data_IF_295707826401
#
_entry.id   IF_295707826401
#
_cell.length_a   1.000
_cell.length_b   1.000
_cell.length_c   1.000
_cell.angle_alpha   90.00
_cell.angle_beta   90.00
_cell.angle_gamma   90.00
#
_symmetry.space_group_name_H-M   'P 1'
#
loop_
_entity.id
_entity.type
_entity.pdbx_description
1 polymer ?
#
# COMPACT_ATOMS: atom_id res chain seq x y z
N UNK A 1 37.45 17.00 3.00
CA UNK A 1 37.48 15.99 1.64
C UNK A 1 37.57 17.01 0.58
N UNK A 2 38.37 16.63 -0.67
CA UNK A 2 37.81 17.64 -1.80
C UNK A 2 36.20 17.25 -2.25
N UNK A 3 35.78 18.40 -2.54
CA UNK A 3 34.34 18.23 -2.98
C UNK A 3 34.21 17.95 -4.44
N UNK A 4 35.05 18.39 -5.27
CA UNK A 4 34.91 17.62 -6.40
C UNK A 4 34.95 15.89 -6.52
N UNK A 5 35.54 15.16 -5.64
CA UNK A 5 36.03 13.72 -5.43
C UNK A 5 34.45 13.92 -5.03
N UNK A 6 34.16 13.90 -3.78
CA UNK A 6 32.41 13.98 -3.29
C UNK A 6 31.25 14.00 -4.79
N UNK A 7 31.54 14.54 -5.21
CA UNK A 7 30.71 14.64 -6.94
C UNK A 7 30.94 13.87 -7.52
N UNK A 8 32.14 13.34 -7.84
CA UNK A 8 32.77 12.28 -8.95
C UNK A 8 31.95 11.06 -8.17
N UNK A 9 31.97 10.56 -6.93
CA UNK A 9 31.42 9.39 -6.50
C UNK A 9 29.89 9.72 -6.55
N UNK A 10 29.57 10.70 -5.59
CA UNK A 10 27.71 10.27 -5.87
C UNK A 10 27.40 10.59 -7.62
N UNK A 11 28.20 10.98 -8.30
CA UNK A 11 27.89 10.76 -9.94
C UNK A 11 28.09 9.06 -10.16
N UNK A 12 28.91 8.62 -9.43
CA UNK A 12 29.36 7.18 -10.07
C UNK A 12 27.96 6.21 -9.33
N UNK A 13 27.70 6.73 -7.97
CA UNK A 13 26.68 5.76 -7.47
C UNK A 13 25.49 6.17 -8.15
N UNK A 14 25.36 7.24 -8.55
CA UNK A 14 23.98 7.70 -8.86
C UNK A 14 23.68 7.11 -10.49
N UNK A 15 24.79 6.43 -11.11
CA UNK A 15 24.29 5.74 -12.04
C UNK A 15 24.68 4.20 -12.52
N UNK A 16 25.11 3.95 -10.89
CA UNK A 16 25.11 2.07 -10.42
C UNK A 16 23.50 1.98 -9.60
N UNK A 17 23.08 3.22 -9.65
CA UNK A 17 21.52 2.93 -8.42
C UNK A 17 20.32 1.90 -9.64
N UNK A 18 20.48 0.99 -8.97
CA UNK A 18 19.41 -0.43 -9.82
C UNK A 18 17.61 0.39 -9.87
N UNK A 19 17.38 1.58 -8.74
CA UNK A 19 15.77 1.53 -8.53
C UNK A 19 15.70 3.04 -8.20
N UNK A 20 14.42 3.54 -8.51
CA UNK A 20 13.67 4.61 -8.11
C UNK A 20 14.29 5.26 -6.50
N UNK A 21 13.48 4.15 -5.96
CA UNK A 21 13.57 4.52 -4.66
C UNK A 21 15.02 4.87 -3.66
N UNK A 22 16.05 3.79 -4.81
CA UNK A 22 17.42 4.06 -4.20
C UNK A 22 18.03 5.46 -4.69
N UNK A 23 17.95 5.56 -5.81
CA UNK A 23 18.30 6.77 -6.05
C UNK A 23 17.36 8.34 -5.51
N UNK A 24 16.11 8.41 -4.75
CA UNK A 24 15.58 8.83 -4.14
C UNK A 24 16.66 9.41 -2.54
N UNK A 25 16.90 8.51 -2.01
CA UNK A 25 17.66 8.24 -0.96
C UNK A 25 19.14 8.75 -1.19
N UNK A 26 19.57 8.55 -2.00
CA UNK A 26 20.96 8.90 -2.20
C UNK A 26 20.88 10.28 -2.42
N UNK A 27 19.58 10.95 -3.08
CA UNK A 27 19.59 12.24 -3.44
C UNK A 27 19.18 12.92 -2.03
N UNK A 28 18.45 12.46 -0.73
CA UNK A 28 17.77 13.21 0.15
C UNK A 28 19.46 13.06 1.56
N UNK A 29 19.78 11.87 0.99
CA UNK A 29 20.76 11.30 2.41
C UNK A 29 22.55 11.78 2.32
N UNK A 30 22.74 11.08 1.26
CA UNK A 30 24.17 11.14 0.68
C UNK A 30 24.81 12.56 -0.09
N UNK A 31 23.75 13.33 -0.58
CA UNK A 31 24.38 14.37 -0.66
C UNK A 31 24.79 15.58 0.19
N UNK A 32 24.58 15.05 1.19
CA UNK A 32 25.41 15.65 3.02
C UNK A 32 26.34 15.67 2.86
N UNK A 33 27.36 14.66 1.97
CA UNK A 33 29.06 14.75 2.20
C UNK A 33 29.55 15.77 1.18
N UNK A 34 28.51 16.44 0.30
CA UNK A 34 29.02 17.74 -0.94
C UNK A 34 28.78 18.64 -0.11
N UNK A 35 27.61 18.98 1.10
CA UNK A 35 27.38 20.02 1.56
C UNK A 35 26.49 19.91 2.77
N UNK A 36 26.79 20.48 3.67
CA UNK A 36 26.07 20.30 5.21
C UNK A 36 24.24 20.99 4.31
N UNK A 37 23.34 20.19 5.13
CA UNK A 37 22.04 20.61 5.57
C UNK A 37 21.28 20.26 6.83
N UNK A 38 20.19 20.45 7.04
CA UNK A 38 19.41 20.04 8.09
C UNK A 38 18.30 18.65 7.76
N UNK A 39 18.02 19.36 6.52
CA UNK A 39 17.06 18.55 5.77
C UNK A 39 16.67 18.46 4.16
N UNK A 40 16.61 17.55 3.46
CA UNK A 40 16.33 17.22 1.99
C UNK A 40 15.31 16.54 1.67
N UNK A 41 14.74 17.19 1.20
CA UNK A 41 12.89 16.77 0.26
C UNK A 41 12.99 16.67 -0.95
N UNK A 42 12.50 15.60 -1.58
CA UNK A 42 12.25 15.12 -2.99
C UNK A 42 10.82 15.06 -3.53
N UNK A 43 10.27 16.13 -3.95
CA UNK A 43 8.55 16.07 -4.82
C UNK A 43 8.57 16.15 -6.09
N UNK A 44 7.63 15.29 -6.58
CA UNK A 44 7.23 15.00 -7.73
C UNK A 44 5.61 15.57 -8.55
N UNK A 45 5.50 16.48 -9.57
CA UNK A 45 4.03 16.65 -9.61
C UNK A 45 2.86 15.88 -9.73
N UNK A 46 1.79 15.54 -8.77
CA UNK A 46 1.13 14.27 -8.81
C UNK A 46 1.42 13.18 -8.32
N UNK A 47 2.25 13.00 -7.68
CA UNK A 47 2.85 11.78 -6.84
C UNK A 47 3.37 12.41 -5.80
N UNK A 48 3.33 13.73 -5.49
CA UNK A 48 3.88 14.15 -3.69
C UNK A 48 5.33 14.19 -3.54
N UNK A 49 5.79 14.28 -2.07
CA UNK A 49 6.85 13.65 -1.60
C UNK A 49 7.38 12.55 -1.40
N UNK A 50 8.35 12.03 -2.35
CA UNK A 50 9.04 10.97 -3.04
C UNK A 50 9.83 10.42 -1.38
N UNK A 51 10.53 11.22 -1.43
CA UNK A 51 11.81 11.54 0.01
C UNK A 51 12.39 12.18 0.62
N UNK A 52 12.53 11.96 2.24
CA UNK A 52 12.59 12.94 3.26
C UNK A 52 14.08 12.52 3.86
N UNK A 53 15.16 13.22 4.13
CA UNK A 53 16.07 12.77 4.44
C UNK A 53 15.93 12.40 5.93
N UNK A 54 16.51 11.65 6.38
CA UNK A 54 16.30 10.40 7.19
C UNK A 54 15.15 9.47 8.15
N UNK A 55 14.24 9.63 6.86
CA UNK A 55 13.18 8.51 7.15
C UNK A 55 13.18 7.91 5.68
N UNK A 56 12.59 6.47 5.83
CA UNK A 56 12.80 5.49 4.73
C UNK A 56 11.11 5.69 3.87
N UNK A 57 10.35 6.37 4.62
CA UNK A 57 9.07 6.36 3.55
C UNK A 57 8.68 7.81 4.27
N UNK A 58 7.99 8.78 3.59
CA UNK A 58 7.42 9.75 3.61
C UNK A 58 5.79 9.28 4.17
N UNK A 59 5.11 9.57 5.28
CA UNK A 59 3.68 9.36 5.77
C UNK A 59 2.77 10.60 5.17
N UNK A 60 2.11 10.05 4.12
CA UNK A 60 1.69 11.42 3.67
C UNK A 60 0.66 12.43 3.92
N UNK A 61 -0.04 11.87 4.91
CA UNK A 61 -0.64 12.70 6.27
C UNK A 61 -0.36 12.79 6.87
N UNK A 62 0.85 13.25 7.51
CA UNK A 62 1.67 13.98 8.72
C UNK A 62 1.37 15.27 8.25
N UNK A 63 1.24 16.37 8.91
CA UNK A 63 1.18 17.58 9.12
C UNK A 63 2.20 18.00 8.45
N UNK A 64 3.20 18.38 8.46
CA UNK A 64 4.95 18.23 7.65
C UNK A 64 4.55 17.92 6.22
N UNK A 65 4.53 16.99 6.17
CA UNK A 65 4.27 16.18 4.61
C UNK A 65 3.08 16.92 3.87
N UNK A 66 2.28 17.39 4.20
CA UNK A 66 0.81 18.37 3.69
C UNK A 66 1.33 19.18 3.51
N UNK A 67 1.95 20.45 4.31
CA UNK A 67 2.43 21.38 3.95
C UNK A 67 3.38 21.76 3.22
N UNK A 68 4.24 20.77 2.98
CA UNK A 68 5.21 20.69 2.22
C UNK A 68 5.00 20.59 1.32
N UNK A 69 4.34 19.45 0.58
CA UNK A 69 3.36 19.47 -0.39
C UNK A 69 3.29 20.64 -1.25
N UNK A 70 2.38 21.45 -0.91
CA UNK A 70 1.96 22.63 -0.81
C UNK A 70 2.56 23.75 -1.32
N UNK A 71 3.94 23.86 -0.38
CA UNK A 71 4.59 24.41 -0.49
C UNK A 71 5.21 24.45 -1.53
N UNK A 72 5.83 22.97 -2.22
CA UNK A 72 6.51 22.73 -3.59
C UNK A 72 5.94 22.34 -4.37
N UNK A 73 4.33 22.34 -4.52
CA UNK A 73 3.65 22.95 -5.74
C UNK A 73 3.37 24.31 -5.89
N UNK A 74 3.60 25.35 -4.87
CA UNK A 74 3.66 26.55 -4.99
C UNK A 74 4.40 26.90 -5.68
N UNK A 75 6.33 26.21 -5.44
CA UNK A 75 7.24 26.72 -6.08
C UNK A 75 7.23 26.15 -7.33
N UNK A 76 6.69 25.00 -7.79
CA UNK A 76 7.31 24.33 -9.05
C UNK A 76 5.96 25.02 -10.21
N UNK A 77 4.36 25.75 -9.63
CA UNK A 77 4.05 26.70 -10.57
C UNK A 77 5.18 28.34 -10.56
N UNK A 78 5.33 28.36 -9.88
CA UNK A 78 5.84 30.14 -9.92
C UNK A 78 6.90 30.21 -11.01
N UNK A 79 7.06 31.36 -11.69
CA UNK A 79 8.01 31.59 -13.19
C UNK A 79 9.11 31.20 -12.43
N UNK A 80 9.79 30.62 -14.10
CA UNK A 80 11.07 29.78 -13.76
C UNK A 80 11.77 31.31 -13.90
N UNK A 81 12.65 31.36 -12.90
CA UNK A 81 13.99 32.71 -12.43
C UNK A 81 15.11 31.99 -13.52
N UNK A 82 16.27 32.67 -13.35
CA UNK A 82 17.18 31.79 -13.97
C UNK A 82 17.84 31.73 -13.44
N UNK A 83 18.73 30.59 -13.05
CA UNK A 83 19.80 29.45 -12.68
C UNK A 83 18.97 28.37 -12.10
N UNK A 84 20.54 27.43 -11.38
CA UNK A 84 19.63 25.87 -10.83
C UNK A 84 19.15 26.15 -9.79
N UNK A 85 20.08 27.10 -8.83
CA UNK A 85 19.32 26.94 -7.39
C UNK A 85 18.47 28.22 -6.90
N UNK A 86 17.46 28.36 -6.60
CA UNK A 86 16.58 29.47 -5.77
C UNK A 86 16.74 29.34 -4.36
N UNK A 87 17.17 30.64 -4.06
CA UNK A 87 16.55 31.21 -2.25
C UNK A 87 15.34 31.19 -2.13
N UNK A 88 14.84 30.78 -1.13
CA UNK A 88 13.31 30.70 -1.07
C UNK A 88 13.06 31.22 0.22
N UNK A 89 12.26 32.54 0.05
CA UNK A 89 11.89 33.53 1.47
C UNK A 89 10.59 33.50 1.94
N UNK A 90 10.24 33.35 2.96
CA UNK A 90 8.65 33.50 3.60
C UNK A 90 8.19 34.48 3.23
N UNK A 91 8.68 35.29 2.95
CA UNK A 91 8.04 36.70 2.24
C UNK A 91 7.43 36.86 0.96
N UNK A 92 7.75 35.74 0.27
CA UNK A 92 7.58 35.46 -0.98
C UNK A 92 6.51 34.66 -1.38
N UNK A 93 5.76 33.82 0.06
CA UNK A 93 5.06 32.91 -0.25
C UNK A 93 3.45 33.47 0.59
N UNK A 94 2.61 32.53 0.05
CA UNK A 94 0.91 33.26 0.55
C UNK A 94 0.79 33.29 2.12
N UNK A 95 0.12 33.33 2.34
CA UNK A 95 0.08 34.28 3.93
C UNK A 95 -0.18 32.62 4.77
N UNK A 96 -0.97 31.41 4.23
CA UNK A 96 -1.31 30.25 4.36
C UNK A 96 0.20 29.76 4.61
N UNK A 97 1.05 29.67 3.45
CA UNK A 97 2.19 29.15 3.86
C UNK A 97 3.28 29.70 4.77
N UNK A 98 3.43 31.00 4.69
CA UNK A 98 4.20 31.95 5.63
C UNK A 98 3.49 31.71 6.92
N UNK A 99 2.78 31.74 7.35
CA UNK A 99 2.39 31.32 9.09
C UNK A 99 2.91 30.23 9.36
N UNK A 100 3.13 29.28 8.67
CA UNK A 100 3.85 27.64 9.31
C UNK A 100 5.07 27.72 8.80
N UNK A 101 6.00 28.66 8.31
CA UNK A 101 7.58 28.53 7.23
C UNK A 101 8.62 28.44 9.11
N UNK A 102 8.55 28.97 10.18
CA UNK A 102 9.34 29.15 11.20
C UNK A 102 8.92 27.75 12.21
N UNK A 103 7.60 27.17 12.03
CA UNK A 103 7.55 25.92 12.85
C UNK A 103 8.26 24.70 12.18
N UNK A 104 8.67 24.84 10.48
CA UNK A 104 8.99 24.01 9.93
C UNK A 104 10.23 23.80 9.32
N UNK A 105 10.50 25.11 9.32
CA UNK A 105 11.62 25.34 7.93
C UNK A 105 12.76 25.88 8.85
N UNK A 106 14.16 25.91 8.70
CA UNK A 106 15.19 26.84 8.92
C UNK A 106 15.12 28.08 8.08
N UNK A 107 15.82 28.62 8.38
CA UNK A 107 16.10 29.99 7.83
C UNK A 107 16.61 30.25 6.45
N UNK A 108 17.28 29.26 6.01
CA UNK A 108 17.77 29.13 4.68
C UNK A 108 17.17 28.26 3.81
N UNK A 109 16.58 28.05 3.01
CA UNK A 109 15.60 27.24 2.29
C UNK A 109 16.09 27.28 0.77
N UNK A 110 16.67 26.17 0.23
CA UNK A 110 17.03 26.43 -1.35
C UNK A 110 16.18 25.40 -2.49
N UNK A 111 15.66 25.76 -3.32
CA UNK A 111 14.76 25.23 -4.07
C UNK A 111 15.31 24.88 -5.52
N UNK A 112 15.66 23.42 -5.84
CA UNK A 112 15.87 23.33 -6.57
C UNK A 112 14.98 22.85 -7.90
N UNK A 113 14.80 23.02 -9.14
CA UNK A 113 13.31 22.77 -9.92
C UNK A 113 14.22 21.51 -10.96
N UNK A 114 13.32 20.47 -10.90
CA UNK A 114 13.59 19.14 -12.14
C UNK A 114 12.40 19.05 -13.37
N UNK A 115 13.13 20.25 -14.70
CA UNK A 115 12.31 19.95 -15.80
C UNK A 115 11.64 18.75 -16.05
N UNK A 116 10.29 18.23 -16.40
CA UNK A 116 10.08 17.58 -16.97
C UNK A 116 10.29 17.54 -18.28
N UNK A 117 10.88 15.79 -18.43
CA UNK A 117 11.48 15.74 -19.91
C UNK A 117 10.86 16.13 -20.88
N UNK A 118 11.02 16.84 -22.03
CA UNK A 118 9.89 17.15 -22.97
C UNK A 118 9.14 15.71 -24.17
N UNK A 119 10.66 14.93 -24.51
CA UNK A 119 10.38 13.92 -24.94
C UNK A 119 10.01 12.36 -24.62
N UNK A 120 9.64 12.75 -22.77
CA UNK A 120 8.94 11.72 -22.25
C UNK A 120 7.77 12.40 -21.57
N UNK A 121 6.68 11.30 -22.02
CA UNK A 121 5.13 11.12 -21.15
C UNK A 121 4.90 11.22 -20.14
N UNK A 122 6.07 10.26 -19.44
CA UNK A 122 5.72 9.74 -18.06
C UNK A 122 6.91 10.82 -17.15
N UNK A 123 7.76 11.41 -17.86
CA UNK A 123 8.62 12.47 -16.80
C UNK A 123 7.84 13.56 -16.24
N UNK A 124 7.80 14.00 -15.32
CA UNK A 124 6.43 14.83 -14.62
C UNK A 124 7.82 15.68 -14.16
N UNK A 125 7.21 17.00 -13.73
CA UNK A 125 8.07 18.42 -12.83
C UNK A 125 8.04 17.79 -11.72
N UNK A 126 9.16 18.66 -11.21
CA UNK A 126 9.51 18.04 -9.47
C UNK A 126 10.60 19.30 -9.27
N UNK A 127 10.90 18.75 -7.93
CA UNK A 127 11.91 19.48 -7.34
C UNK A 127 12.60 19.11 -6.17
N UNK A 128 13.46 19.85 -5.66
CA UNK A 128 14.39 18.92 -4.42
C UNK A 128 14.26 20.68 -3.94
N UNK A 129 13.74 20.14 -2.19
CA UNK A 129 14.19 21.55 -1.16
C UNK A 129 15.31 21.17 -0.21
N UNK A 130 16.17 22.04 -0.38
CA UNK A 130 17.47 21.44 1.03
C UNK A 130 16.79 23.06 1.68
N UNK A 131 16.84 22.33 3.47
CA UNK A 131 16.54 23.13 4.48
C UNK A 131 17.66 23.24 5.15
N UNK A 132 18.46 24.43 4.98
CA UNK A 132 19.66 24.76 5.60
C UNK A 132 20.09 25.63 6.89
N UNK A 133 20.94 25.09 8.21
CA UNK A 133 21.23 26.50 9.08
C UNK A 133 22.23 27.75 8.30
N UNK A 134 22.95 27.21 7.77
CA UNK A 134 23.74 28.74 7.39
C UNK A 134 23.74 28.76 5.36
N UNK A 135 23.72 29.85 4.71
CA UNK A 135 24.13 30.10 3.54
C UNK A 135 24.76 29.61 2.96
N UNK A 136 24.41 29.02 1.63
CA UNK A 136 25.08 28.40 0.73
C UNK A 136 26.33 30.06 0.09
N UNK A 137 27.39 29.47 -0.58
CA UNK A 137 28.15 30.09 -0.77
C UNK A 137 27.86 30.14 -2.76
N UNK A 138 29.11 30.52 -3.51
CA UNK A 138 28.45 30.58 -4.89
C UNK A 138 29.29 29.12 -5.85
N UNK A 139 29.99 28.63 -4.67
CA UNK A 139 30.99 27.51 -5.17
C UNK A 139 30.03 26.13 -5.05
N UNK A 140 29.36 26.58 -3.57
CA UNK A 140 28.32 25.10 -3.06
C UNK A 140 27.40 25.18 -4.68
N UNK A 141 26.72 26.38 -4.77
CA UNK A 141 25.18 26.74 -5.59
C UNK A 141 25.72 25.70 -7.16
N UNK A 142 27.04 26.27 -7.66
CA UNK A 142 27.06 25.37 -8.64
C UNK A 142 27.48 24.08 -8.24
N UNK A 143 28.27 23.50 -7.62
CA UNK A 143 28.15 22.24 -7.39
C UNK A 143 27.48 21.52 -7.23
N UNK A 144 26.33 21.99 -6.47
CA UNK A 144 24.64 21.41 -6.38
C UNK A 144 23.98 21.25 -7.88
N UNK A 145 23.82 22.03 -7.98
CA UNK A 145 23.32 22.38 -9.40
C UNK A 145 23.76 21.16 -10.88
N UNK A 146 25.22 21.00 -10.57
CA UNK A 146 25.82 19.66 -11.43
C UNK A 146 25.41 18.83 -11.13
N UNK A 147 25.50 18.91 -9.25
CA UNK A 147 25.07 17.19 -9.08
C UNK A 147 24.10 17.13 -9.38
N UNK A 148 22.45 17.89 -8.42
CA UNK A 148 20.91 17.84 -9.00
C UNK A 148 21.31 17.46 -10.66
N UNK A 149 21.29 17.74 -11.61
CA UNK A 149 21.90 17.80 -13.45
C UNK A 149 21.75 16.38 -13.27
N UNK A 150 23.16 15.51 -13.02
CA UNK A 150 24.08 14.51 -13.21
C UNK A 150 22.83 13.54 -12.66
N UNK A 151 22.42 13.50 -10.94
CA UNK A 151 21.62 12.56 -10.62
C UNK A 151 20.12 12.68 -11.40
N UNK A 152 19.64 13.52 -11.69
CA UNK A 152 18.27 13.89 -12.63
C UNK A 152 18.34 12.97 -14.07
N UNK A 153 19.72 13.32 -14.81
CA UNK A 153 19.63 12.21 -15.84
C UNK A 153 19.37 10.47 -15.11
N UNK A 154 20.07 10.58 -14.43
CA UNK A 154 20.23 8.83 -13.20
C UNK A 154 18.91 8.34 -13.38
N UNK A 155 17.87 9.44 -12.72
CA UNK A 155 16.48 9.20 -12.63
C UNK A 155 15.93 8.91 -13.67
N UNK A 156 16.05 9.90 -14.83
CA UNK A 156 15.13 10.29 -15.96
C UNK A 156 15.41 8.78 -17.03
N UNK A 157 16.70 8.23 -16.94
CA UNK A 157 17.27 6.67 -17.36
C UNK A 157 16.72 5.77 -16.81
N UNK A 158 16.17 5.69 -15.53
CA UNK A 158 15.12 4.68 -14.68
C UNK A 158 13.76 4.57 -14.94
N UNK A 159 13.00 5.97 -15.06
CA UNK A 159 11.52 5.88 -15.35
C UNK A 159 11.57 5.00 -16.37
N UNK A 160 10.94 4.09 -16.55
CA UNK A 160 10.21 3.34 -17.33
C UNK A 160 8.95 3.61 -18.40
N UNK A 161 8.79 3.67 -19.70
CA UNK A 161 7.49 4.29 -20.14
C UNK A 161 6.60 3.45 -19.69
N UNK A 162 5.57 3.67 -19.44
CA UNK A 162 4.57 2.87 -19.28
C UNK A 162 3.99 2.71 -20.28
N UNK A 163 4.02 1.45 -20.98
CA UNK A 163 3.40 1.35 -22.25
C UNK A 163 2.17 1.24 -22.58
N UNK A 164 1.27 1.86 -21.21
CA UNK A 164 -0.02 2.04 -21.54
C UNK A 164 -1.00 3.18 -21.42
N UNK A 165 0.38 4.39 -21.53
CA UNK A 165 -0.03 5.76 -21.33
C UNK A 165 -0.73 6.24 -22.27
N UNK A 166 -2.20 6.37 -22.02
CA UNK A 166 -3.24 7.40 -22.99
C UNK A 166 -2.10 7.95 -24.06
N UNK A 167 -1.04 8.91 -24.15
CA UNK A 167 -0.81 9.90 -24.59
C UNK A 167 0.26 9.30 -25.89
N UNK A 168 0.88 7.79 -25.49
CA UNK A 168 1.96 6.82 -26.10
C UNK A 168 0.75 6.43 -27.34
N UNK A 169 -0.54 6.17 -27.12
CA UNK A 169 -1.59 5.46 -27.50
C UNK A 169 -2.06 6.73 -28.49
N UNK A 170 -2.23 7.81 -28.04
CA UNK A 170 -3.01 9.01 -29.10
C UNK A 170 -1.58 9.35 -29.82
N UNK A 171 -0.37 9.49 -29.03
CA UNK A 171 0.88 9.82 -30.57
C UNK A 171 0.96 9.01 -31.58
N UNK A 172 1.08 7.39 -30.88
CA UNK A 172 1.11 6.43 -32.11
C UNK A 172 -0.28 6.21 -32.97
N UNK A 173 -1.20 6.63 -32.28
CA UNK A 173 -2.75 7.12 -33.33
C UNK A 173 -2.70 7.78 -34.68
N UNK A 174 -2.28 9.35 -34.09
CA UNK A 174 -1.94 10.33 -34.68
C UNK A 174 -0.59 10.20 -35.55
N UNK A 175 0.23 9.53 -35.22
CA UNK A 175 1.50 9.43 -36.38
C UNK A 175 0.94 8.16 -37.37
N UNK A 176 0.39 7.08 -36.91
CA UNK A 176 -0.54 6.34 -37.90
C UNK A 176 -1.91 6.87 -39.05
N UNK A 177 -2.33 7.93 -38.45
CA UNK A 177 -3.13 8.70 -39.46
C UNK A 177 -2.77 9.77 -40.32
N UNK A 178 -1.24 10.08 -39.77
CA UNK A 178 -0.81 11.36 -40.65
C UNK A 178 0.59 10.90 -41.71
N UNK A 179 0.52 9.30 -41.85
CA UNK A 179 1.11 8.79 -43.02
C UNK A 179 0.64 8.49 -44.29
N UNK A 180 0.68 9.92 -45.22
CA UNK A 180 0.23 9.59 -46.69
C UNK A 180 0.33 8.79 -47.20
N UNK A 181 -0.50 8.40 -47.89
CA UNK A 181 -0.33 7.05 -48.59
C UNK A 181 -2.23 6.71 -49.10
N UNK A 182 -2.07 7.15 -50.43
CA UNK A 182 -3.92 7.60 -51.00
C UNK A 182 -4.74 6.01 -51.12
N UNK A 183 -4.92 5.43 -49.93
CA UNK A 183 -5.39 3.81 -50.00
C UNK A 183 -6.86 4.38 -48.77
N UNK A 184 -7.66 4.27 -49.73
CA UNK A 184 -8.95 4.63 -48.20
C UNK A 184 -8.83 4.24 -46.99
N UNK A 185 -9.49 4.79 -46.15
CA UNK A 185 -9.33 4.78 -44.65
C UNK A 185 -9.69 3.70 -44.31
N UNK A 186 -10.30 2.28 -44.33
CA UNK A 186 -10.68 1.13 -43.77
C UNK A 186 -9.67 -0.20 -44.41
N UNK A 187 -8.80 0.51 -45.35
CA UNK A 187 -7.72 -0.73 -45.91
C UNK A 187 -6.57 -0.16 -44.31
N UNK A 188 -6.29 0.69 -44.20
CA UNK A 188 -5.36 1.14 -42.80
C UNK A 188 -5.26 0.06 -42.07
N UNK A 189 -3.94 -0.13 -41.96
CA UNK A 189 -3.78 -1.29 -40.93
C UNK A 189 -4.18 -1.02 -39.46
N UNK A 190 -3.87 -0.03 -38.65
CA UNK A 190 -4.53 0.46 -37.57
C UNK A 190 -5.74 0.43 -37.65
N UNK A 191 -7.14 0.67 -38.33
CA UNK A 191 -8.61 0.62 -38.78
C UNK A 191 -8.63 -0.52 -38.69
N UNK A 192 -7.94 -1.50 -39.37
CA UNK A 192 -8.20 -3.04 -39.00
C UNK A 192 -8.05 -3.66 -37.68
N UNK A 193 -6.44 -2.93 -37.15
CA UNK A 193 -6.28 -3.49 -35.83
C UNK A 193 -7.51 -3.46 -34.83
N UNK A 194 -7.62 -1.99 -34.83
CA UNK A 194 -9.27 -1.55 -34.07
C UNK A 194 -10.21 -2.04 -34.16
N UNK A 195 -10.72 -2.34 -35.21
CA UNK A 195 -12.23 -3.00 -35.84
C UNK A 195 -11.69 -4.55 -35.14
N UNK A 196 -10.34 -5.21 -35.27
CA UNK A 196 -10.73 -6.63 -34.90
C UNK A 196 -10.49 -6.88 -33.50
N UNK A 197 -9.88 -5.44 -32.68
CA UNK A 197 -9.42 -5.37 -30.58
C UNK A 197 -11.55 -4.97 -30.80
N UNK A 198 -12.04 -4.12 -31.63
CA UNK A 198 -13.38 -3.85 -31.25
C UNK A 198 -14.16 -5.35 -30.95
N UNK A 199 -13.91 -6.01 -32.14
CA UNK A 199 -14.97 -7.15 -32.36
C UNK A 199 -14.45 -8.31 -31.74
N UNK A 200 -13.12 -8.67 -30.93
CA UNK A 200 -12.77 -8.71 -29.66
C UNK A 200 -13.01 -8.34 -28.24
N UNK A 201 -13.66 -7.41 -27.69
CA UNK A 201 -13.80 -6.91 -26.61
C UNK A 201 -15.52 -7.31 -26.35
N UNK A 202 -16.01 -7.47 -28.03
CA UNK A 202 -17.70 -7.57 -27.89
C UNK A 202 -17.89 -9.02 -27.88
N UNK A 203 -16.92 -10.01 -28.27
CA UNK A 203 -16.74 -11.22 -28.35
C UNK A 203 -17.91 -11.77 -26.50
N UNK A 204 -18.54 -12.29 -26.45
CA UNK A 204 -19.47 -12.61 -25.04
C UNK A 204 -18.49 -13.85 -24.44
N UNK A 205 -17.42 -13.27 -23.57
CA UNK A 205 -16.88 -14.54 -22.73
C UNK A 205 -17.44 -14.89 -21.13
N UNK A 206 -17.73 -16.20 -21.08
CA UNK A 206 -18.50 -16.31 -19.99
C UNK A 206 -17.69 -15.95 -18.56
N UNK A 207 -18.13 -15.04 -18.12
CA UNK A 207 -17.35 -15.01 -16.63
C UNK A 207 -17.72 -16.39 -15.53
N UNK A 208 -16.40 -17.03 -15.74
CA UNK A 208 -16.21 -18.04 -14.50
C UNK A 208 -15.88 -17.43 -13.14
N UNK A 209 -16.18 -17.25 -12.33
CA UNK A 209 -16.11 -17.24 -10.85
C UNK A 209 -16.10 -18.90 -10.13
N UNK A 210 -14.48 -18.74 -9.85
CA UNK A 210 -14.55 -19.82 -8.87
C UNK A 210 -15.19 -19.49 -7.67
N UNK A 211 -16.25 -19.47 -6.49
CA UNK A 211 -16.54 -19.07 -5.38
C UNK A 211 -16.25 -20.20 -4.69
N UNK A 212 -15.45 -20.31 -3.38
CA UNK A 212 -15.89 -21.42 -2.17
C UNK A 212 -17.00 -21.31 -1.76
N UNK A 213 -17.61 -22.45 -2.21
CA UNK A 213 -18.86 -22.92 -1.59
C UNK A 213 -18.95 -24.30 -0.88
N UNK A 214 -19.66 -23.80 0.46
CA UNK A 214 -19.92 -25.10 1.62
C UNK A 214 -21.02 -25.91 1.08
N UNK A 215 -21.18 -26.74 0.90
CA UNK A 215 -22.60 -27.59 0.90
C UNK A 215 -23.13 -27.35 2.32
N UNK A 216 -24.12 -27.18 2.41
CA UNK A 216 -24.67 -26.90 3.74
C UNK A 216 -26.08 -27.79 3.52
N UNK A 217 -26.75 -29.07 4.60
CA UNK A 217 -27.74 -29.62 4.52
C UNK A 217 -28.80 -28.32 4.58
N UNK A 218 -29.88 -28.65 3.51
CA UNK A 218 -31.00 -27.33 3.89
C UNK A 218 -31.87 -27.78 5.05
N UNK A 219 -31.57 -28.96 5.74
CA UNK A 219 -32.62 -29.19 7.13
C UNK A 219 -31.55 -30.38 7.69
N UNK A 220 -31.02 -29.53 8.33
CA UNK A 220 -29.84 -30.61 8.85
C UNK A 220 -31.11 -31.09 10.52
N UNK A 221 -30.95 -32.53 10.88
CA UNK A 221 -31.36 -32.83 11.58
C UNK A 221 -30.24 -32.95 12.53
N UNK A 222 -30.51 -32.54 13.26
CA UNK A 222 -29.40 -32.19 14.95
C UNK A 222 -29.84 -33.28 15.66
N UNK A 223 -30.05 -34.23 15.87
CA UNK A 223 -29.26 -35.33 17.09
C UNK A 223 -29.04 -34.97 18.48
N UNK A 224 -29.35 -34.26 19.40
CA UNK A 224 -29.13 -33.98 20.71
C UNK A 224 -29.21 -35.29 21.58
N UNK A 225 -28.48 -35.56 22.97
CA UNK A 225 -28.31 -36.37 23.70
C UNK A 225 -29.51 -36.07 24.29
N UNK A 226 -30.03 -37.13 24.94
CA UNK A 226 -30.91 -36.94 25.63
C UNK A 226 -30.94 -36.43 27.59
N UNK A 227 -29.49 -37.00 27.59
CA UNK A 227 -28.69 -36.79 29.01
C UNK A 227 -27.51 -36.62 28.86
N UNK A 228 -27.15 -35.39 29.75
CA UNK A 228 -25.77 -34.99 30.46
C UNK A 228 -24.76 -36.52 31.04
N UNK A 229 -24.07 -36.39 29.65
CA UNK A 229 -22.87 -37.60 30.45
C UNK A 229 -21.94 -37.81 29.60
N UNK A 230 -21.28 -39.06 29.81
CA UNK A 230 -19.80 -39.24 29.26
C UNK A 230 -20.07 -40.07 28.37
N UNK A 231 -19.39 -39.85 26.90
CA UNK A 231 -20.11 -40.62 25.63
C UNK A 231 -18.62 -42.27 26.06
N UNK A 232 -19.09 -43.51 26.20
CA UNK A 232 -18.67 -44.25 26.23
C UNK A 232 -17.65 -44.99 25.12
N UNK A 233 -18.30 -44.74 23.97
CA UNK A 233 -18.05 -45.44 22.81
C UNK A 233 -19.19 -45.03 21.36
N UNK A 234 -18.24 -44.40 20.30
CA UNK A 234 -19.07 -43.74 19.28
C UNK A 234 -19.07 -44.72 18.25
N UNK A 235 -20.16 -45.62 17.51
CA UNK A 235 -20.39 -46.72 16.70
C UNK A 235 -20.27 -46.51 15.18
N UNK A 236 -20.52 -44.65 14.95
CA UNK A 236 -19.97 -44.48 13.73
C UNK A 236 -18.85 -43.72 13.08
N UNK A 237 -18.89 -43.59 11.78
CA UNK A 237 -17.55 -43.14 11.54
C UNK A 237 -18.00 -41.55 10.65
N UNK A 238 -17.39 -40.09 10.57
CA UNK A 238 -17.52 -38.85 9.80
C UNK A 238 -18.43 -39.36 8.44
N UNK A 239 -19.22 -39.15 7.61
CA UNK A 239 -19.87 -39.08 6.60
C UNK A 239 -20.43 -40.04 6.46
N UNK A 240 -20.54 -41.33 7.10
CA UNK A 240 -21.62 -42.69 7.37
C UNK A 240 -22.85 -42.23 7.18
N UNK A 241 -23.38 -43.35 5.68
CA UNK A 241 -25.19 -42.77 6.10
C UNK A 241 -25.55 -43.67 7.20
N UNK A 242 -26.53 -43.17 8.11
CA UNK A 242 -27.30 -43.95 8.91
C UNK A 242 -28.64 -44.26 8.59
N UNK A 243 -29.11 -44.90 9.55
CA UNK A 243 -30.84 -44.97 9.36
C UNK A 243 -31.49 -44.89 11.09
N UNK A 244 -33.02 -44.45 10.96
CA UNK A 244 -33.46 -44.19 11.98
C UNK A 244 -33.30 -45.42 12.69
N UNK A 245 -33.51 -45.61 14.10
CA UNK A 245 -32.63 -46.65 14.97
C UNK A 245 -31.89 -47.30 15.13
N UNK A 246 -30.56 -46.60 14.07
CA UNK A 246 -29.30 -46.98 14.00
C UNK A 246 -28.39 -46.57 15.70
N UNK A 247 -27.60 -47.29 16.58
CA UNK A 247 -26.75 -46.97 17.59
C UNK A 247 -25.44 -45.92 17.09
N UNK A 248 -26.11 -44.78 17.13
CA UNK A 248 -24.50 -43.79 17.33
C UNK A 248 -23.74 -43.72 18.29
N UNK A 249 -23.98 -43.61 19.55
CA UNK A 249 -22.95 -43.76 20.34
C UNK A 249 -23.38 -44.21 21.75
N UNK A 250 -22.66 -44.67 22.61
CA UNK A 250 -23.04 -45.44 24.10
C UNK A 250 -22.55 -44.12 24.95
N UNK A 251 -23.08 -44.30 26.45
CA UNK A 251 -23.15 -43.26 27.57
C UNK A 251 -21.81 -44.48 28.15
N UNK A 252 -21.27 -43.75 28.84
CA UNK A 252 -20.91 -44.72 30.19
C UNK A 252 -21.77 -44.78 30.70
N UNK A 253 -22.20 -46.11 31.80
CA UNK A 253 -23.25 -46.82 32.61
C UNK A 253 -22.82 -46.68 33.68
N UNK A 254 -21.66 -46.71 34.04
CA UNK A 254 -21.17 -46.42 35.35
C UNK A 254 -21.51 -45.53 36.85
N UNK A 255 -21.48 -44.03 35.89
CA UNK A 255 -21.68 -42.98 36.75
C UNK A 255 -23.02 -42.96 37.12
N UNK A 256 -24.19 -43.68 36.37
CA UNK A 256 -25.41 -43.26 35.88
C UNK A 256 -26.23 -44.46 36.92
N UNK A 257 -25.54 -45.51 37.22
CA UNK A 257 -26.00 -46.78 37.51
C UNK A 257 -25.61 -46.20 39.29
N UNK A 258 -24.31 -45.95 39.66
CA UNK A 258 -23.97 -45.17 40.73
C UNK A 258 -25.16 -44.51 41.46
N UNK A 259 -25.68 -43.27 40.60
CA UNK A 259 -26.51 -42.61 41.08
C UNK A 259 -28.07 -43.15 41.25
N UNK A 260 -28.52 -44.17 40.32
CA UNK A 260 -29.48 -44.84 40.52
C UNK A 260 -30.01 -45.53 41.68
N UNK A 261 -28.65 -46.29 42.46
CA UNK A 261 -28.49 -46.89 43.83
C UNK A 261 -27.50 -46.41 44.78
N UNK A 262 -27.66 -45.13 44.52
CA UNK A 262 -27.83 -43.73 45.48
C UNK A 262 -29.18 -43.16 45.69
N UNK A 263 -29.84 -43.01 44.66
CA UNK A 263 -31.61 -42.75 44.80
C UNK A 263 -32.05 -43.83 45.59
N UNK A 264 -32.00 -44.73 44.91
CA UNK A 264 -32.61 -46.08 45.82
C UNK A 264 -32.54 -46.43 46.94
N UNK A 265 -31.29 -46.15 47.82
CA UNK A 265 -31.06 -46.24 49.00
C UNK A 265 -31.58 -45.41 49.52
N UNK A 266 -31.56 -44.01 49.35
CA UNK A 266 -32.24 -42.96 50.05
C UNK A 266 -33.90 -42.96 49.72
N UNK A 267 -34.13 -43.99 48.88
CA UNK A 267 -35.62 -43.76 49.05
C UNK A 267 -36.16 -44.76 50.43
N UNK A 268 -35.35 -45.88 50.12
CA UNK A 268 -35.42 -46.93 51.24
C UNK A 268 -35.16 -46.44 52.79
N UNK A 269 -33.93 -45.93 52.50
CA UNK A 269 -33.83 -44.98 54.10
C UNK A 269 -35.28 -43.95 54.23
N UNK A 270 -35.86 -43.52 53.69
CA UNK A 270 -37.23 -42.48 53.63
C UNK A 270 -38.26 -43.13 54.00
N UNK A 271 -38.41 -44.40 52.85
CA UNK A 271 -39.51 -45.65 53.55
C UNK A 271 -39.46 -46.00 55.01
N UNK A 272 -38.22 -46.22 55.59
CA UNK A 272 -37.73 -46.28 56.72
C UNK A 272 -38.27 -45.77 57.79
N UNK A 273 -38.14 -44.54 57.80
CA UNK A 273 -38.00 -43.27 58.25
C UNK A 273 -39.86 -42.87 58.79
N UNK A 274 -40.14 -43.36 57.51
CA UNK A 274 -41.39 -43.26 57.60
C UNK A 274 -42.53 -44.08 58.45
N UNK A 275 -41.94 -45.16 58.31
CA UNK A 275 -42.38 -46.63 59.20
C UNK A 275 -42.37 -46.27 60.68
N UNK A 276 -41.30 -45.37 61.27
CA UNK A 276 -40.45 -45.85 62.17
C UNK A 276 -41.38 -44.36 62.82
N UNK A 277 -41.90 -43.66 62.05
CA UNK A 277 -42.85 -42.51 62.39
C UNK A 277 -44.08 -42.80 62.56
N UNK A 278 -44.29 -43.47 62.12
CA UNK A 278 -45.65 -43.89 61.88
C UNK A 278 -46.34 -44.57 63.27
N UNK A 279 -44.99 -45.67 63.93
CA UNK A 279 -44.97 -46.96 64.67
C UNK A 279 -44.93 -45.36 66.14
N UNK A 280 -43.94 -44.51 66.12
CA UNK A 280 -43.93 -43.60 67.30
C UNK A 280 -45.09 -42.61 67.26
N UNK A 281 -45.95 -42.80 66.82
CA UNK A 281 -47.11 -41.78 66.47
C UNK A 281 -48.54 -42.42 67.21
N UNK A 282 -48.26 -44.01 67.67
CA UNK A 282 -49.03 -45.21 68.58
C UNK A 282 -49.26 -45.34 69.90
N UNK A 283 -48.24 -44.41 70.07
CA UNK A 283 -48.09 -44.55 71.46
C UNK A 283 -48.52 -43.04 72.41
#
# INVERSE_FOLDING_TARGET
>A
MNPLLVLLELGQRARAAGTLPELGFLLVNDTRQLMPYRQALLWFEGEGVRAVSGLLAPEANTPFIQWTHRLMGHLSSAPVTPGPVHTVHAAQLPDDLAAEWSEWLSPHVYWLRLPADPGRSDARAGGVLFVCEAPWDDTLHALVGEWIATWHHAWNARLRPTPWSALVWRQALKKAWHTDGGHPWWKRTPVRIALLIALLLVWPVRLTILAPGELVPVDPAVIRAPLDGVVAQVHVRPNQAVKAGDLLFSFDEAPIATRLEVARQALTTAEADIDLGVFSRQD
#
